data_IF_732296828309
#
_entry.id   IF_732296828309
#
_cell.length_a   1.000
_cell.length_b   1.000
_cell.length_c   1.000
_cell.angle_alpha   90.00
_cell.angle_beta   90.00
_cell.angle_gamma   90.00
#
_symmetry.space_group_name_H-M   'P 1'
#
loop_
_entity.id
_entity.type
_entity.pdbx_description
1 polymer ?
#
# COMPACT_ATOMS: atom_id res chain seq x y z
N UNK A 1 -86.28 17.10 55.41
CA UNK A 1 -86.88 15.99 55.18
C UNK A 1 -85.78 15.55 54.17
N UNK A 2 -85.43 14.51 55.27
CA UNK A 2 -84.41 13.23 53.95
C UNK A 2 -85.51 12.55 53.08
N UNK A 3 -85.09 12.29 51.94
CA UNK A 3 -85.79 11.02 51.70
C UNK A 3 -85.32 9.74 51.59
N UNK A 4 -85.71 8.60 52.35
CA UNK A 4 -84.78 7.63 52.11
C UNK A 4 -85.48 6.88 50.79
N UNK A 5 -84.64 6.99 49.88
CA UNK A 5 -84.74 5.82 48.82
C UNK A 5 -84.39 4.86 48.92
N UNK A 6 -85.36 3.68 48.23
CA UNK A 6 -85.70 2.30 48.36
C UNK A 6 -84.81 2.09 47.14
N UNK A 7 -83.86 1.72 46.88
CA UNK A 7 -83.27 0.73 45.97
C UNK A 7 -83.81 -0.97 46.14
N UNK A 8 -84.84 -1.43 44.45
CA UNK A 8 -85.04 -2.98 44.89
C UNK A 8 -83.99 -3.41 44.61
N UNK A 9 -83.82 -4.99 45.50
CA UNK A 9 -83.29 -5.72 44.93
C UNK A 9 -82.80 -6.40 43.93
N UNK A 10 -83.69 -6.03 42.69
CA UNK A 10 -83.57 -6.37 41.01
C UNK A 10 -82.48 -5.26 40.74
N UNK A 11 -82.30 -3.87 41.43
CA UNK A 11 -81.41 -3.05 41.23
C UNK A 11 -80.19 -2.72 41.11
N UNK A 12 -80.31 -3.66 42.16
CA UNK A 12 -78.99 -3.96 43.13
C UNK A 12 -77.66 -5.59 42.54
N UNK A 13 -78.96 -6.25 42.19
CA UNK A 13 -78.27 -7.29 41.06
C UNK A 13 -77.88 -6.45 39.75
N UNK A 14 -78.65 -5.50 39.54
CA UNK A 14 -77.72 -5.50 37.64
C UNK A 14 -76.55 -4.63 38.05
N UNK A 15 -76.83 -3.62 39.13
CA UNK A 15 -75.51 -2.94 39.72
C UNK A 15 -74.32 -3.83 39.82
N UNK A 16 -74.33 -4.83 40.54
CA UNK A 16 -73.62 -6.07 40.83
C UNK A 16 -73.41 -6.72 40.04
N UNK A 17 -73.60 -6.70 38.79
CA UNK A 17 -73.36 -7.79 37.28
C UNK A 17 -72.85 -6.61 36.68
N UNK A 18 -72.98 -5.67 36.55
CA UNK A 18 -71.96 -4.52 35.61
C UNK A 18 -71.35 -3.91 36.46
N UNK A 19 -71.13 -3.80 37.69
CA UNK A 19 -69.45 -3.99 38.46
C UNK A 19 -68.89 -5.51 37.85
N UNK A 20 -68.96 -6.59 37.89
CA UNK A 20 -68.80 -7.29 37.48
C UNK A 20 -68.57 -7.41 36.30
N UNK A 21 -68.88 -7.35 35.24
CA UNK A 21 -68.65 -6.75 34.40
C UNK A 21 -67.72 -6.16 33.93
N UNK A 22 -67.31 -4.86 34.50
CA UNK A 22 -66.16 -3.58 34.15
C UNK A 22 -65.01 -4.17 34.83
N UNK A 23 -65.11 -4.44 35.80
CA UNK A 23 -63.73 -5.59 36.70
C UNK A 23 -63.19 -6.48 35.97
N UNK A 24 -64.23 -7.48 35.33
CA UNK A 24 -63.51 -8.38 34.37
C UNK A 24 -62.68 -7.44 32.65
N UNK A 25 -63.12 -6.53 31.91
CA UNK A 25 -63.19 -5.84 31.14
C UNK A 25 -61.85 -5.15 31.42
N UNK A 26 -61.67 -4.66 32.56
CA UNK A 26 -60.43 -3.85 33.42
C UNK A 26 -59.17 -5.23 33.70
N UNK A 27 -59.38 -6.25 34.26
CA UNK A 27 -58.43 -6.89 34.54
C UNK A 27 -58.21 -7.43 32.94
N UNK A 28 -59.10 -8.18 31.92
CA UNK A 28 -58.41 -8.56 30.51
C UNK A 28 -57.45 -7.32 29.76
N UNK A 29 -57.95 -5.85 29.83
CA UNK A 29 -57.59 -4.97 29.27
C UNK A 29 -55.64 -4.97 30.37
N UNK A 30 -55.64 -4.80 31.56
CA UNK A 30 -54.38 -4.90 32.03
C UNK A 30 -53.72 -6.41 31.70
N UNK A 31 -54.16 -7.66 31.70
CA UNK A 31 -53.10 -8.77 31.37
C UNK A 31 -53.11 -8.36 29.74
N UNK A 32 -53.68 -7.89 28.59
CA UNK A 32 -53.36 -7.58 27.60
C UNK A 32 -52.14 -6.60 27.28
N UNK A 33 -52.34 -5.89 28.60
CA UNK A 33 -51.12 -5.00 28.36
C UNK A 33 -50.01 -5.37 28.90
N UNK A 34 -49.60 -5.77 30.13
CA UNK A 34 -48.27 -6.66 30.28
C UNK A 34 -47.71 -7.64 29.40
N UNK A 35 -49.01 -8.66 28.94
CA UNK A 35 -48.85 -9.47 27.71
C UNK A 35 -47.62 -9.05 26.57
N UNK A 36 -48.34 -7.87 25.92
CA UNK A 36 -47.50 -6.84 25.29
C UNK A 36 -46.39 -6.40 25.28
N UNK A 37 -45.96 -5.51 27.09
CA UNK A 37 -44.75 -5.60 27.72
C UNK A 37 -43.89 -6.58 27.71
N UNK A 38 -44.47 -7.74 28.18
CA UNK A 38 -43.72 -8.72 27.99
C UNK A 38 -42.88 -9.74 26.49
N UNK A 39 -43.62 -9.77 25.45
CA UNK A 39 -43.45 -9.47 24.17
C UNK A 39 -42.43 -8.57 23.98
N UNK A 40 -42.49 -7.56 24.06
CA UNK A 40 -41.70 -6.90 23.46
C UNK A 40 -40.42 -7.01 24.43
N UNK A 41 -40.53 -6.92 25.41
CA UNK A 41 -38.96 -7.31 26.07
C UNK A 41 -38.41 -8.42 26.10
N UNK A 42 -38.94 -9.72 25.61
CA UNK A 42 -38.54 -10.77 24.80
C UNK A 42 -37.75 -10.52 23.46
N UNK A 43 -38.62 -10.16 22.79
CA UNK A 43 -38.15 -9.46 21.25
C UNK A 43 -37.52 -8.74 21.50
N UNK A 44 -36.61 -7.34 22.51
CA UNK A 44 -35.76 -6.67 22.09
C UNK A 44 -34.39 -7.67 22.91
N UNK A 45 -34.73 -8.38 24.15
CA UNK A 45 -33.45 -9.38 24.49
C UNK A 45 -32.80 -10.15 23.36
N UNK A 46 -33.79 -10.56 22.64
CA UNK A 46 -33.27 -11.78 21.58
C UNK A 46 -32.59 -10.98 20.22
N UNK A 47 -33.47 -10.07 20.04
CA UNK A 47 -32.39 -9.21 18.95
C UNK A 47 -31.26 -8.21 19.83
N UNK A 48 -30.68 -7.99 20.69
CA UNK A 48 -29.74 -7.95 21.47
C UNK A 48 -28.42 -8.75 21.44
N UNK A 49 -29.23 -10.31 22.07
CA UNK A 49 -28.14 -11.40 22.17
C UNK A 49 -27.97 -11.59 20.73
N UNK A 50 -28.60 -11.95 19.25
CA UNK A 50 -28.06 -11.33 18.12
C UNK A 50 -27.12 -10.52 17.66
N UNK A 51 -27.27 -9.37 17.95
CA UNK A 51 -26.30 -8.36 17.80
C UNK A 51 -25.32 -8.61 18.63
N UNK A 52 -25.30 -9.11 19.61
CA UNK A 52 -23.88 -9.27 20.14
C UNK A 52 -22.90 -10.59 19.61
N UNK A 53 -23.87 -11.46 19.49
CA UNK A 53 -23.12 -12.98 18.69
C UNK A 53 -22.58 -12.45 17.65
N UNK A 54 -23.21 -11.76 16.85
CA UNK A 54 -22.81 -11.10 15.04
C UNK A 54 -21.34 -10.28 15.37
N UNK A 55 -21.66 -9.33 16.52
CA UNK A 55 -20.53 -8.77 16.76
C UNK A 55 -19.37 -9.19 17.26
N UNK A 56 -19.53 -10.44 17.79
CA UNK A 56 -18.18 -11.46 18.60
C UNK A 56 -18.12 -12.24 17.50
N UNK A 57 -18.39 -12.86 16.38
CA UNK A 57 -18.17 -13.37 15.26
C UNK A 57 -17.00 -12.49 14.64
N UNK A 58 -17.54 -11.35 14.28
CA UNK A 58 -16.93 -10.13 13.44
C UNK A 58 -15.20 -10.05 14.62
N UNK A 59 -15.42 -9.96 15.31
CA UNK A 59 -14.31 -10.10 16.36
C UNK A 59 -13.47 -11.02 15.94
N UNK A 60 -13.98 -12.27 16.33
CA UNK A 60 -13.23 -13.02 16.13
C UNK A 60 -12.27 -13.22 14.55
N UNK A 61 -13.46 -12.79 13.58
CA UNK A 61 -12.81 -13.16 11.92
C UNK A 61 -11.36 -12.38 11.95
N UNK A 62 -11.64 -10.78 12.21
CA UNK A 62 -10.93 -9.81 12.29
C UNK A 62 -9.89 -10.18 12.76
N UNK A 63 -9.48 -10.41 14.42
CA UNK A 63 -8.46 -11.28 15.14
C UNK A 63 -7.30 -12.27 14.28
N UNK A 64 -8.03 -13.18 13.20
CA UNK A 64 -7.73 -14.06 12.86
C UNK A 64 -7.20 -13.77 11.41
N UNK A 65 -7.73 -12.86 10.89
CA UNK A 65 -7.29 -12.51 9.95
C UNK A 65 -5.87 -11.16 9.81
N UNK A 66 -5.55 -10.57 10.63
CA UNK A 66 -4.99 -9.89 11.04
C UNK A 66 -3.66 -10.80 11.36
N UNK A 67 -3.59 -12.48 12.53
CA UNK A 67 -2.96 -12.86 12.58
C UNK A 67 -2.40 -13.34 11.60
N UNK A 68 -2.74 -13.70 10.53
CA UNK A 68 -2.29 -14.53 9.36
C UNK A 68 -2.07 -13.86 8.38
N UNK A 69 -1.87 -11.78 8.61
CA UNK A 69 -0.92 -11.32 7.81
C UNK A 69 0.13 -10.91 8.19
N UNK A 70 0.08 -11.33 9.99
CA UNK A 70 1.31 -10.64 10.84
C UNK A 70 2.22 -11.80 10.36
N UNK A 71 1.51 -13.73 10.60
CA UNK A 71 2.73 -14.51 10.32
C UNK A 71 3.36 -14.08 8.35
N UNK A 72 2.38 -13.73 7.78
CA UNK A 72 2.62 -13.61 5.99
C UNK A 72 3.46 -12.64 5.63
N UNK A 73 3.85 -11.09 6.62
CA UNK A 73 4.92 -10.53 6.62
C UNK A 73 5.84 -11.02 7.50
N UNK A 74 5.59 -11.89 8.55
CA UNK A 74 6.92 -12.29 9.28
C UNK A 74 7.77 -12.95 8.33
N UNK A 75 7.45 -13.91 7.56
CA UNK A 75 8.09 -14.82 6.53
C UNK A 75 8.63 -14.26 5.40
N UNK A 76 7.71 -13.32 4.52
CA UNK A 76 8.20 -12.21 3.86
C UNK A 76 9.80 -11.81 4.38
N UNK A 77 10.07 -11.09 5.68
CA UNK A 77 10.69 -10.54 6.01
C UNK A 77 11.77 -11.49 6.25
N UNK A 78 11.40 -12.38 6.58
CA UNK A 78 12.87 -13.41 6.91
C UNK A 78 13.43 -13.98 5.25
N UNK A 79 12.65 -14.31 4.43
CA UNK A 79 13.50 -14.86 3.20
C UNK A 79 13.57 -13.50 2.61
N UNK A 80 13.46 -12.06 2.77
CA UNK A 80 14.18 -10.89 2.22
C UNK A 80 15.41 -10.96 2.58
N UNK A 81 15.50 -10.61 4.37
CA UNK A 81 17.37 -11.10 5.05
C UNK A 81 17.93 -12.16 4.87
N UNK A 82 17.26 -13.32 4.58
CA UNK A 82 18.11 -14.61 3.58
C UNK A 82 18.66 -14.25 2.50
N UNK A 83 17.75 -14.02 1.98
CA UNK A 83 18.12 -13.47 0.30
C UNK A 83 19.63 -12.25 0.41
N UNK A 84 19.29 -11.47 1.37
CA UNK A 84 20.17 -10.18 1.32
C UNK A 84 21.26 -10.53 2.05
N UNK A 85 20.92 -11.75 2.60
CA UNK A 85 22.53 -12.26 3.40
C UNK A 85 23.84 -12.88 2.54
N UNK A 86 22.66 -13.47 1.47
CA UNK A 86 23.31 -14.63 0.81
C UNK A 86 24.11 -13.52 -0.50
N UNK A 87 23.06 -12.27 -0.70
CA UNK A 87 23.58 -11.28 -1.84
C UNK A 87 24.91 -10.77 -1.33
N UNK A 88 25.19 -10.25 -0.47
CA UNK A 88 25.84 -10.17 0.75
C UNK A 88 27.20 -10.70 0.31
N UNK A 89 27.23 -12.17 1.25
CA UNK A 89 28.32 -12.65 1.08
C UNK A 89 28.90 -13.14 -0.61
N UNK A 90 27.61 -13.47 -1.46
CA UNK A 90 28.46 -13.33 -2.82
C UNK A 90 29.29 -12.08 -3.15
N UNK A 91 28.34 -10.85 -3.33
CA UNK A 91 29.44 -9.67 -3.40
C UNK A 91 30.55 -9.52 -2.87
N UNK A 92 30.92 -9.90 -1.28
CA UNK A 92 31.91 -9.92 -0.32
C UNK A 92 33.13 -10.89 -1.48
N UNK A 93 32.81 -12.07 -1.78
CA UNK A 93 33.56 -13.06 -2.21
C UNK A 93 34.11 -12.33 -3.75
N UNK A 94 33.25 -11.48 -4.35
CA UNK A 94 33.58 -11.10 -5.66
C UNK A 94 34.92 -9.82 -5.62
N UNK A 95 34.35 -9.09 -4.67
CA UNK A 95 35.24 -8.24 -3.95
C UNK A 95 36.97 -8.85 -3.51
N UNK A 96 36.84 -10.20 -2.80
CA UNK A 96 38.06 -10.59 -2.55
C UNK A 96 38.85 -10.97 -3.84
N UNK A 97 37.96 -11.92 -4.41
CA UNK A 97 38.80 -12.17 -6.01
C UNK A 97 39.32 -10.90 -6.83
N UNK A 98 38.13 -10.17 -7.06
CA UNK A 98 38.85 -8.77 -7.46
C UNK A 98 39.88 -7.89 -7.46
N UNK A 99 40.11 -8.09 -5.76
CA UNK A 99 41.69 -7.28 -5.06
C UNK A 99 42.81 -8.62 -5.18
N UNK A 100 42.62 -9.61 -5.36
CA UNK A 100 43.56 -10.91 -5.29
C UNK A 100 44.08 -10.81 -6.82
N UNK A 101 42.81 -10.41 -7.61
CA UNK A 101 43.55 -10.14 -9.19
C UNK A 101 44.45 -8.90 -9.32
N UNK A 102 43.65 -7.78 -9.11
CA UNK A 102 44.95 -6.81 -8.49
C UNK A 102 46.17 -6.87 -7.99
N UNK A 103 45.92 -7.79 -6.70
CA UNK A 103 47.18 -8.19 -5.96
C UNK A 103 48.02 -8.88 -7.00
N UNK A 104 47.83 -10.01 -7.80
CA UNK A 104 48.53 -10.95 -8.05
C UNK A 104 48.87 -10.20 -10.27
N UNK A 105 48.40 -8.83 -10.00
CA UNK A 105 48.82 -8.41 -11.22
C UNK A 105 49.93 -7.40 -10.97
N UNK A 106 51.08 -7.83 -10.91
CA UNK A 106 52.29 -6.92 -11.19
C UNK A 106 52.16 -5.73 -11.66
N UNK A 107 53.03 -4.42 -11.22
CA UNK A 107 52.94 -3.56 -11.98
C UNK A 107 53.33 -3.38 -13.38
N UNK A 108 54.29 -4.34 -13.40
CA UNK A 108 54.76 -4.86 -14.46
C UNK A 108 54.13 -5.42 -15.83
N UNK A 109 53.04 -6.43 -15.08
CA UNK A 109 52.18 -7.12 -16.34
C UNK A 109 50.82 -6.69 -16.68
N UNK A 110 50.59 -5.45 -16.53
CA UNK A 110 49.48 -4.44 -16.53
C UNK A 110 49.62 -4.60 -18.16
N UNK A 111 48.29 -4.84 -18.65
CA UNK A 111 48.40 -4.36 -20.04
C UNK A 111 48.01 -3.18 -20.44
N UNK A 112 48.07 -2.04 -19.56
CA UNK A 112 47.59 -0.70 -19.32
C UNK A 112 49.32 -0.33 -19.33
N UNK A 113 49.85 -1.07 -18.81
CA UNK A 113 51.76 -0.32 -18.26
C UNK A 113 52.68 -0.23 -19.42
N UNK A 114 51.34 0.21 -20.87
CA UNK A 114 52.33 0.67 -21.92
C UNK A 114 52.37 2.60 -21.70
N UNK A 115 53.61 3.36 -21.51
CA UNK A 115 54.17 4.49 -21.81
C UNK A 115 53.53 4.37 -23.25
N UNK A 116 52.14 4.69 -23.42
CA UNK A 116 51.76 4.79 -24.12
C UNK A 116 51.78 6.72 -24.43
N UNK A 117 52.63 7.43 -25.32
CA UNK A 117 52.45 8.93 -25.94
C UNK A 117 51.05 8.49 -26.45
N UNK A 118 50.44 9.08 -25.81
CA UNK A 118 48.78 9.05 -25.79
C UNK A 118 48.42 10.27 -26.85
N UNK A 119 49.00 11.05 -26.94
CA UNK A 119 49.41 11.47 -27.93
C UNK A 119 49.40 11.42 -29.34
N UNK A 120 50.55 10.06 -29.78
CA UNK A 120 51.28 10.04 -31.13
C UNK A 120 49.45 8.87 -31.66
N UNK A 121 48.99 9.13 -32.45
CA UNK A 121 48.37 8.61 -33.62
C UNK A 121 48.83 8.25 -34.78
N UNK A 122 48.88 7.07 -34.94
CA UNK A 122 49.15 6.54 -36.74
C UNK A 122 47.67 6.79 -37.00
N UNK A 123 47.92 7.85 -38.28
CA UNK A 123 46.95 8.07 -39.40
C UNK A 123 47.49 7.25 -40.92
N UNK A 124 46.58 6.65 -41.42
CA UNK A 124 47.25 6.20 -43.03
C UNK A 124 48.78 5.96 -43.00
N UNK A 125 49.49 5.13 -42.16
CA UNK A 125 51.04 4.68 -41.69
C UNK A 125 51.60 5.95 -41.24
N UNK A 126 51.45 6.79 -40.67
CA UNK A 126 52.11 8.31 -40.50
C UNK A 126 52.44 8.51 -39.35
N UNK A 127 52.63 8.45 -38.31
CA UNK A 127 52.72 8.91 -36.96
C UNK A 127 52.40 10.35 -36.70
N UNK A 128 50.89 10.44 -36.52
CA UNK A 128 50.70 12.36 -36.21
C UNK A 128 50.61 12.27 -34.60
N UNK A 129 51.63 13.16 -34.00
CA UNK A 129 51.83 13.96 -32.56
C UNK A 129 50.28 14.99 -32.71
N UNK A 130 49.69 14.79 -32.35
CA UNK A 130 48.23 15.49 -31.64
C UNK A 130 48.20 16.38 -30.63
N UNK A 131 49.34 16.18 -30.14
CA UNK A 131 49.49 18.13 -29.20
C UNK A 131 50.24 19.02 -29.77
N UNK A 132 50.55 18.95 -31.19
CA UNK A 132 51.05 19.55 -32.08
C UNK A 132 50.16 19.89 -33.16
N UNK A 133 48.90 19.74 -33.02
CA UNK A 133 48.03 19.56 -33.76
C UNK A 133 47.08 21.32 -33.40
N UNK A 134 46.92 22.31 -34.14
CA UNK A 134 46.55 22.83 -33.90
C UNK A 134 45.02 22.94 -34.26
N UNK A 135 43.88 22.50 -32.85
CA UNK A 135 42.52 22.12 -33.24
C UNK A 135 41.68 23.45 -34.23
N UNK A 136 42.03 24.40 -34.03
CA UNK A 136 40.67 25.16 -34.66
C UNK A 136 41.30 25.69 -36.19
N UNK A 137 42.45 25.46 -36.17
CA UNK A 137 42.79 25.15 -38.10
C UNK A 137 42.38 24.17 -38.54
N UNK A 138 42.35 22.72 -37.82
CA UNK A 138 41.53 21.70 -38.01
C UNK A 138 40.23 21.58 -38.13
N UNK A 139 39.69 22.37 -37.47
CA UNK A 139 38.14 22.32 -37.44
C UNK A 139 37.55 23.50 -38.88
N UNK A 140 38.50 24.86 -39.19
CA UNK A 140 38.47 25.49 -40.17
C UNK A 140 38.89 24.17 -41.22
N UNK A 141 40.25 23.49 -42.00
CA UNK A 141 40.02 22.84 -42.79
C UNK A 141 38.92 21.91 -43.02
N UNK A 142 38.34 20.98 -41.88
CA UNK A 142 37.32 20.47 -41.86
C UNK A 142 36.19 21.06 -42.11
N UNK A 143 35.58 22.17 -41.78
CA UNK A 143 34.38 22.55 -42.65
C UNK A 143 34.81 23.11 -43.77
N UNK A 144 35.80 23.61 -44.08
CA UNK A 144 35.82 24.05 -46.09
C UNK A 144 35.97 22.27 -46.56
N UNK A 145 36.72 21.51 -46.28
CA UNK A 145 36.32 20.19 -47.19
C UNK A 145 35.04 19.72 -47.12
N UNK A 146 34.21 19.82 -46.14
CA UNK A 146 32.82 19.20 -45.81
C UNK A 146 31.93 20.13 -46.65
N UNK A 147 32.31 21.53 -47.05
CA UNK A 147 31.22 22.37 -47.63
C UNK A 147 31.31 22.31 -49.23
N UNK A 148 32.98 21.79 -49.20
CA UNK A 148 33.10 21.48 -51.14
C UNK A 148 32.53 20.00 -51.05
N UNK A 149 32.64 19.12 -50.32
CA UNK A 149 31.65 17.83 -50.29
C UNK A 149 30.52 17.99 -50.71
N UNK A 150 29.72 19.24 -50.13
CA UNK A 150 28.33 18.98 -49.91
C UNK A 150 27.68 20.74 -50.59
N UNK A 151 28.83 21.30 -51.91
CA UNK A 151 28.71 21.87 -52.19
C UNK A 151 27.44 22.98 -51.37
N UNK A 152 28.24 23.45 -50.14
CA UNK A 152 27.74 24.65 -49.24
C UNK A 152 28.00 25.84 -49.79
N UNK A 153 27.37 26.58 -50.13
CA UNK A 153 27.98 27.94 -50.35
C UNK A 153 28.72 28.51 -49.13
N UNK A 154 30.27 29.09 -49.33
CA UNK A 154 30.78 29.50 -48.17
C UNK A 154 30.35 30.56 -47.22
N UNK A 155 28.87 31.50 -47.41
CA UNK A 155 28.72 32.50 -46.54
C UNK A 155 27.78 32.22 -45.66
N UNK A 156 27.29 30.32 -45.91
CA UNK A 156 26.48 29.99 -44.73
C UNK A 156 26.86 28.89 -43.54
N UNK A 157 28.20 29.38 -44.13
CA UNK A 157 29.62 28.70 -42.59
C UNK A 157 30.28 29.65 -41.94
N UNK A 158 29.31 30.68 -40.74
CA UNK A 158 30.02 31.58 -40.71
C UNK A 158 30.64 30.87 -38.61
N UNK A 159 31.95 30.81 -38.74
CA UNK A 159 32.58 30.12 -37.79
C UNK A 159 32.91 31.26 -37.07
N UNK A 160 32.56 32.31 -36.06
CA UNK A 160 32.45 33.15 -35.16
C UNK A 160 31.96 33.33 -34.50
N UNK A 161 31.86 32.53 -33.48
CA UNK A 161 31.87 32.99 -31.87
C UNK A 161 33.29 32.13 -31.14
#
# INVERSE_FOLDING_TARGET
MAEEIKVSEEELAKIEAEVKSRQAEELQKQSETQAKEIENKVRTELTDKAEKEALQKEIIDMKESQAKTLEDMGKEREEALIKAKADREAFEKRLQELEATRKGLSKNDSPFNQTNNENIKVVDGKEIDVSKLDMKEIEKESGKAFMEYHNVPSHAWNINK
#
